data_IF_826561881988
#
_entry.id   IF_826561881988
#
_cell.length_a   1.000
_cell.length_b   1.000
_cell.length_c   1.000
_cell.angle_alpha   90.00
_cell.angle_beta   90.00
_cell.angle_gamma   90.00
#
_symmetry.space_group_name_H-M   'P 1'
#
loop_
_entity.id
_entity.type
_entity.pdbx_description
1 polymer ?
#
# COMPACT_ATOMS: atom_id res chain seq x y z
N UNK A 1 11.88 -1.43 -14.80
CA UNK A 1 12.10 -0.94 -13.70
C UNK A 1 10.77 -0.26 -13.59
N UNK A 2 9.61 -0.80 -12.53
CA UNK A 2 8.40 -0.11 -12.07
C UNK A 2 9.06 0.87 -11.40
N UNK A 3 9.00 1.94 -11.32
CA UNK A 3 9.08 3.47 -10.73
C UNK A 3 7.91 3.70 -9.54
N UNK A 4 7.04 2.79 -9.33
CA UNK A 4 5.94 3.12 -9.00
C UNK A 4 5.75 2.89 -7.51
N UNK A 5 6.33 2.13 -6.55
CA UNK A 5 6.10 1.75 -5.34
C UNK A 5 6.89 3.13 -4.60
N UNK A 6 7.44 3.92 -5.15
CA UNK A 6 8.77 5.06 -4.58
C UNK A 6 7.81 5.96 -4.08
N UNK A 7 6.77 6.76 -4.32
CA UNK A 7 6.35 7.73 -3.52
C UNK A 7 6.20 7.47 -2.41
N UNK A 8 5.14 6.27 -1.60
CA UNK A 8 4.60 6.08 -0.70
C UNK A 8 5.15 5.97 0.35
N UNK A 9 6.18 5.17 0.14
CA UNK A 9 7.35 4.96 0.71
C UNK A 9 8.18 5.96 0.99
N UNK A 10 8.44 6.86 0.01
CA UNK A 10 9.39 8.45 0.53
C UNK A 10 8.24 9.20 1.43
N UNK A 11 6.76 9.02 1.39
CA UNK A 11 6.02 10.22 1.79
C UNK A 11 6.32 9.81 3.53
N UNK A 12 6.47 8.58 3.91
CA UNK A 12 6.70 8.43 5.46
C UNK A 12 8.09 7.96 5.30
N UNK A 13 8.88 7.52 4.99
CA UNK A 13 10.65 7.52 5.06
C UNK A 13 11.21 8.63 4.71
N UNK A 14 11.05 9.81 4.48
CA UNK A 14 11.75 10.43 4.12
C UNK A 14 12.67 11.47 4.98
N UNK A 15 13.66 11.87 4.77
CA UNK A 15 14.83 12.35 5.36
C UNK A 15 15.83 11.44 6.29
N UNK A 16 15.10 11.16 7.28
CA UNK A 16 16.43 10.37 8.28
C UNK A 16 16.34 8.66 7.83
N UNK A 17 15.44 8.04 7.70
CA UNK A 17 15.22 7.07 7.14
C UNK A 17 16.09 6.43 5.79
N UNK A 18 16.60 6.73 5.10
CA UNK A 18 16.80 6.77 3.73
C UNK A 18 17.46 5.10 3.53
N UNK A 19 18.35 4.52 4.30
CA UNK A 19 18.72 2.89 4.54
C UNK A 19 17.36 2.24 4.74
N UNK A 20 16.49 2.41 5.68
CA UNK A 20 15.62 1.39 5.30
C UNK A 20 14.62 1.88 4.51
N UNK A 21 14.10 2.94 3.77
CA UNK A 21 13.52 3.17 2.50
C UNK A 21 14.30 1.95 1.31
N UNK A 22 15.38 2.48 1.04
CA UNK A 22 16.34 1.37 0.32
C UNK A 22 16.48 -0.11 0.30
N UNK A 23 16.39 -0.41 1.76
CA UNK A 23 16.00 -2.43 1.76
C UNK A 23 15.02 -2.29 1.49
N UNK A 24 13.86 -1.75 1.82
CA UNK A 24 12.74 -2.16 1.91
C UNK A 24 12.53 -2.24 0.27
N UNK A 25 13.40 -1.38 -0.45
CA UNK A 25 13.25 -1.01 -2.43
C UNK A 25 13.81 -2.48 -2.83
N UNK A 26 14.53 -2.86 -1.86
CA UNK A 26 15.96 -4.07 -2.46
C UNK A 26 15.07 -5.20 -2.78
N UNK A 27 14.61 -5.52 -1.59
CA UNK A 27 13.68 -7.00 -1.12
C UNK A 27 12.38 -6.54 -1.96
N UNK A 28 12.12 -5.69 -2.00
CA UNK A 28 10.42 -5.74 -2.89
C UNK A 28 10.74 -5.90 -4.60
N UNK A 29 11.75 -5.43 -4.83
CA UNK A 29 12.33 -5.84 -6.42
C UNK A 29 12.38 -7.21 -6.39
N UNK A 30 13.16 -8.18 -5.70
CA UNK A 30 13.16 -9.33 -5.43
C UNK A 30 11.44 -10.28 -4.95
N UNK A 31 10.43 -9.25 -4.08
CA UNK A 31 9.10 -10.09 -4.27
C UNK A 31 8.17 -10.06 -5.14
N UNK A 32 8.86 -8.74 -6.22
CA UNK A 32 7.85 -8.83 -7.12
C UNK A 32 8.55 -9.57 -8.68
N UNK A 33 9.51 -9.82 -8.80
CA UNK A 33 10.23 -10.74 -9.37
C UNK A 33 9.88 -11.74 -9.82
N UNK A 34 9.51 -11.88 -11.19
CA UNK A 34 8.56 -13.33 -11.74
C UNK A 34 9.35 -14.50 -12.08
N UNK A 35 10.52 -13.90 -12.42
CA UNK A 35 11.19 -14.46 -12.75
C UNK A 35 12.13 -15.82 -11.79
N UNK A 36 11.72 -15.18 -10.49
CA UNK A 36 12.54 -16.15 -9.23
C UNK A 36 10.61 -17.25 -8.77
N UNK A 37 10.63 -18.29 -8.20
CA UNK A 37 9.47 -18.98 -8.24
C UNK A 37 9.33 -18.77 -6.85
N UNK A 38 8.03 -18.72 -6.67
CA UNK A 38 6.77 -18.45 -5.21
C UNK A 38 7.76 -19.24 -4.44
N UNK A 39 8.00 -20.62 -3.74
CA UNK A 39 8.81 -20.97 -3.17
C UNK A 39 10.14 -19.69 -2.91
N UNK A 40 11.19 -19.72 -3.77
CA UNK A 40 12.61 -18.94 -3.35
C UNK A 40 11.94 -17.59 -3.01
N UNK A 41 11.39 -16.60 -3.15
CA UNK A 41 10.92 -15.42 -2.92
C UNK A 41 10.15 -15.72 -1.93
N UNK A 42 9.42 -16.39 -0.99
CA UNK A 42 8.90 -16.62 0.37
C UNK A 42 9.96 -16.81 0.90
N UNK A 43 10.90 -17.84 0.72
CA UNK A 43 12.08 -18.20 1.72
C UNK A 43 13.22 -17.30 1.72
N UNK A 44 13.46 -15.70 0.92
CA UNK A 44 13.91 -15.21 0.86
C UNK A 44 13.71 -13.87 1.80
N UNK A 45 12.73 -13.52 1.89
CA UNK A 45 11.49 -12.59 2.61
C UNK A 45 11.67 -13.34 4.02
N UNK A 46 11.53 -14.64 3.97
CA UNK A 46 11.12 -15.49 5.83
C UNK A 46 12.97 -15.17 6.22
N UNK A 47 14.08 -15.76 5.61
CA UNK A 47 15.07 -14.82 5.60
C UNK A 47 15.74 -13.66 5.95
N UNK A 48 14.91 -12.53 5.21
CA UNK A 48 14.91 -10.91 5.69
C UNK A 48 14.24 -11.11 7.35
N UNK A 49 13.49 -11.60 7.90
CA UNK A 49 12.82 -11.58 8.90
C UNK A 49 14.15 -11.91 9.84
N UNK A 50 14.50 -13.56 9.88
CA UNK A 50 14.95 -14.02 10.20
C UNK A 50 16.24 -13.17 10.50
N UNK A 51 16.99 -12.05 9.58
CA UNK A 51 17.91 -11.61 9.85
C UNK A 51 17.43 -10.20 10.80
N UNK A 52 16.31 -9.28 10.81
CA UNK A 52 15.76 -8.36 11.36
C UNK A 52 15.59 -8.23 12.62
N UNK A 53 15.39 -10.13 13.00
CA UNK A 53 14.99 -10.18 14.52
C UNK A 53 16.71 -10.85 15.13
N UNK A 54 17.55 -10.90 14.25
CA UNK A 54 19.26 -10.85 14.83
C UNK A 54 20.01 -9.85 14.64
N UNK A 55 19.10 -8.35 14.63
CA UNK A 55 19.78 -7.74 14.09
C UNK A 55 21.04 -7.23 13.21
N UNK A 56 20.49 -8.24 11.90
CA UNK A 56 21.96 -8.49 11.21
C UNK A 56 21.71 -7.71 9.68
N UNK A 57 20.84 -6.73 9.81
CA UNK A 57 20.67 -6.11 8.79
C UNK A 57 21.33 -4.63 8.40
N UNK A 58 22.31 -4.75 7.55
CA UNK A 58 22.98 -3.78 6.82
C UNK A 58 22.57 -2.24 7.37
N UNK A 59 23.64 -1.34 8.24
CA UNK A 59 23.20 -0.14 8.21
C UNK A 59 21.75 0.62 8.97
N UNK A 60 21.17 -0.89 9.70
CA UNK A 60 19.81 -0.53 10.17
C UNK A 60 19.62 -0.60 11.50
N UNK A 61 20.02 -0.30 12.48
CA UNK A 61 19.67 -0.71 14.09
C UNK A 61 18.23 -0.91 14.21
N UNK A 62 18.36 -1.86 14.73
CA UNK A 62 16.96 -2.30 15.09
C UNK A 62 17.33 -3.06 16.58
N UNK A 63 17.81 -2.44 17.39
CA UNK A 63 18.34 -2.65 19.30
C UNK A 63 17.05 -2.09 19.47
N UNK A 64 15.92 -1.54 19.38
CA UNK A 64 15.05 -1.03 19.93
C UNK A 64 13.68 -2.16 19.40
N UNK A 65 13.06 -2.29 20.41
CA UNK A 65 11.59 -3.36 20.13
C UNK A 65 10.56 -2.86 19.34
N UNK A 66 10.41 -2.06 19.46
CA UNK A 66 9.30 -1.66 19.11
C UNK A 66 9.43 -1.07 17.22
N UNK A 67 10.69 -0.96 16.84
CA UNK A 67 11.34 -0.30 15.64
C UNK A 67 11.29 -1.49 15.43
N UNK A 68 11.96 -2.57 15.89
CA UNK A 68 12.34 -4.36 15.28
C UNK A 68 10.69 -4.14 14.97
N UNK A 69 9.76 -4.72 15.61
CA UNK A 69 8.56 -5.17 15.52
C UNK A 69 7.84 -4.36 14.68
N UNK A 70 7.80 -2.92 14.42
CA UNK A 70 7.31 -2.51 13.24
C UNK A 70 8.30 -2.96 11.86
N UNK A 71 9.21 -2.94 11.63
CA UNK A 71 10.26 -3.41 10.95
C UNK A 71 9.92 -5.12 10.13
N UNK A 72 9.54 -6.00 11.34
CA UNK A 72 9.34 -7.17 10.71
C UNK A 72 7.74 -7.26 10.20
N UNK A 73 7.21 -6.39 10.73
CA UNK A 73 5.83 -6.13 10.33
C UNK A 73 5.68 -5.82 8.90
N UNK A 74 6.57 -5.03 8.33
CA UNK A 74 6.52 -4.57 7.12
C UNK A 74 6.86 -5.70 6.09
N UNK A 75 7.87 -6.21 6.45
CA UNK A 75 7.95 -7.98 5.51
C UNK A 75 7.27 -8.67 5.91
N UNK A 76 6.67 -8.90 6.82
CA UNK A 76 5.34 -9.89 7.15
C UNK A 76 4.38 -9.06 5.97
N UNK A 77 4.02 -7.82 5.60
CA UNK A 77 3.06 -7.21 4.71
C UNK A 77 3.66 -7.41 3.35
N UNK A 78 4.58 -7.78 2.72
CA UNK A 78 5.10 -7.97 2.02
C UNK A 78 5.37 -9.77 1.50
N UNK A 79 5.20 -10.59 2.51
CA UNK A 79 4.96 -12.04 2.47
C UNK A 79 3.40 -12.13 1.84
N UNK A 80 2.86 -11.65 3.05
CA UNK A 80 1.21 -10.89 2.55
C UNK A 80 1.22 -10.92 0.92
N UNK A 81 2.07 -10.43 0.72
CA UNK A 81 1.79 -9.71 -0.81
C UNK A 81 2.16 -11.22 -2.12
N UNK A 82 3.32 -11.66 -1.42
CA UNK A 82 3.88 -12.60 -2.25
C UNK A 82 3.00 -13.84 -2.30
N UNK A 83 2.16 -14.36 -1.31
CA UNK A 83 1.14 -15.67 -1.14
C UNK A 83 -0.03 -15.23 -1.66
N UNK A 84 -0.52 -14.04 -1.53
CA UNK A 84 -1.74 -13.63 -2.31
C UNK A 84 -1.46 -13.31 -4.14
N UNK A 85 -0.31 -13.75 -4.46
CA UNK A 85 0.32 -13.67 -6.12
C UNK A 85 -1.00 -14.92 -6.08
N UNK A 86 -1.51 -14.45 -7.62
CA UNK A 86 -2.34 -15.70 -8.05
C UNK A 86 -3.69 -16.07 -7.17
N UNK A 87 -4.46 -15.89 -6.04
CA UNK A 87 -5.46 -16.31 -5.62
C UNK A 87 -6.14 -14.92 -5.13
N UNK A 88 -7.27 -15.41 -5.34
CA UNK A 88 -8.16 -14.26 -4.52
C UNK A 88 -8.53 -14.08 -3.22
N UNK A 89 -7.56 -12.83 -2.33
CA UNK A 89 -7.75 -13.10 -0.92
C UNK A 89 -9.04 -12.10 -0.79
N UNK A 90 -9.70 -12.18 0.74
CA UNK A 90 -10.77 -11.36 1.10
C UNK A 90 -10.28 -10.15 1.47
N UNK A 91 -11.20 -9.16 1.10
CA UNK A 91 -11.00 -7.57 1.32
C UNK A 91 -10.79 -7.09 2.37
N UNK A 92 -10.92 -7.64 3.31
CA UNK A 92 -11.05 -7.29 4.76
C UNK A 92 -9.65 -7.53 5.67
N UNK A 93 -8.81 -9.30 4.55
CA UNK A 93 -7.57 -8.82 4.80
C UNK A 93 -6.89 -8.10 4.25
N UNK A 94 -6.76 -7.86 3.11
CA UNK A 94 -6.09 -6.80 2.33
C UNK A 94 -6.20 -5.43 2.77
N UNK A 95 -7.62 -5.12 3.67
CA UNK A 95 -7.26 -4.21 4.17
C UNK A 95 -6.60 -3.84 5.56
N UNK A 96 -7.03 -5.40 6.41
CA UNK A 96 -6.12 -5.32 7.52
C UNK A 96 -4.67 -5.06 7.07
N UNK A 97 -4.10 -5.66 6.50
CA UNK A 97 -2.68 -5.85 5.61
C UNK A 97 -2.27 -4.77 5.35
N UNK A 98 -2.91 -3.73 4.50
CA UNK A 98 -2.75 -2.13 4.32
C UNK A 98 -2.78 -1.38 5.43
N UNK A 99 -3.60 -1.61 6.70
CA UNK A 99 -3.65 -0.73 7.88
C UNK A 99 -2.28 -0.92 8.68
N UNK A 100 -1.94 -2.70 9.02
CA UNK A 100 -0.33 -2.73 9.87
C UNK A 100 0.71 -2.27 8.91
N UNK A 101 1.07 -1.91 7.33
CA UNK A 101 1.64 -1.59 7.00
C UNK A 101 1.87 0.05 6.66
N UNK A 102 0.95 0.78 7.03
CA UNK A 102 1.18 2.20 7.27
C UNK A 102 1.20 2.46 8.78
N UNK A 103 0.42 1.59 9.53
CA UNK A 103 1.56 1.65 10.99
C UNK A 103 2.67 1.41 11.02
N UNK A 104 3.23 0.52 10.56
CA UNK A 104 4.56 0.05 10.75
C UNK A 104 5.54 0.96 10.06
N UNK A 105 5.13 1.41 9.00
CA UNK A 105 6.10 2.57 8.19
C UNK A 105 5.87 4.15 8.77
N UNK A 106 4.63 4.23 9.38
CA UNK A 106 4.93 5.60 10.56
C UNK A 106 5.56 5.41 11.52
N UNK A 107 5.46 4.41 12.40
CA UNK A 107 6.35 4.31 13.77
C UNK A 107 7.44 4.13 13.27
N UNK A 108 8.32 3.37 11.92
CA UNK A 108 9.84 3.56 11.65
C UNK A 108 9.94 5.11 10.92
N UNK A 109 8.88 5.73 10.80
CA UNK A 109 9.66 7.03 10.36
C UNK A 109 9.26 7.80 11.51
N UNK A 110 9.44 7.69 12.56
CA UNK A 110 9.29 9.06 13.91
C UNK A 110 8.33 9.94 13.64
N UNK A 111 7.30 9.61 12.88
CA UNK A 111 6.50 11.03 12.60
C UNK A 111 5.67 11.34 13.75
N UNK A 112 5.78 11.64 14.86
CA UNK A 112 5.02 11.69 16.23
C UNK A 112 4.02 12.54 16.13
N UNK A 113 3.65 13.48 15.14
CA UNK A 113 2.84 14.44 15.07
C UNK A 113 1.80 14.37 14.53
N UNK A 114 1.33 13.17 14.25
CA UNK A 114 0.29 13.21 13.44
C UNK A 114 -0.41 12.10 13.87
N UNK A 115 -2.03 12.43 14.81
CA UNK A 115 -2.87 10.96 15.05
C UNK A 115 -2.69 9.86 14.54
N UNK A 116 -2.18 8.72 15.76
CA UNK A 116 -2.33 7.14 14.72
C UNK A 116 -3.57 6.74 14.39
N UNK A 117 -4.31 7.02 14.68
CA UNK A 117 -5.96 6.80 14.02
C UNK A 117 -6.01 7.40 12.66
N UNK A 118 -5.53 8.26 12.72
CA UNK A 118 -5.43 9.05 11.07
C UNK A 118 -4.18 8.06 9.97
N UNK A 119 -3.28 7.31 10.27
CA UNK A 119 -2.17 6.63 9.78
C UNK A 119 -3.05 5.73 8.89
N UNK A 120 -3.43 5.02 9.26
CA UNK A 120 -4.37 3.39 8.43
C UNK A 120 -5.04 4.08 7.12
N UNK A 121 -5.90 4.97 7.54
CA UNK A 121 -6.70 5.60 6.84
C UNK A 121 -6.10 6.11 5.25
N UNK A 122 -5.07 6.91 6.02
CA UNK A 122 -4.56 7.95 5.15
C UNK A 122 -3.60 7.07 4.38
N UNK A 123 -3.01 5.95 4.48
CA UNK A 123 -1.95 5.16 4.01
C UNK A 123 -3.12 4.45 2.80
N UNK A 124 -3.96 3.87 3.21
CA UNK A 124 -5.23 3.24 2.99
C UNK A 124 -5.68 4.16 1.39
N UNK A 125 -5.71 5.30 1.59
CA UNK A 125 -6.10 6.27 0.75
C UNK A 125 -5.33 6.15 -0.67
N UNK A 126 -4.13 6.22 0.28
CA UNK A 126 -2.97 6.39 -1.14
C UNK A 126 -2.48 5.02 -1.79
N UNK A 127 -2.53 4.02 -1.22
CA UNK A 127 -3.04 2.35 -1.93
C UNK A 127 -3.77 2.28 -2.47
N UNK A 128 -4.78 2.77 -2.37
CA UNK A 128 -6.10 2.54 -3.18
C UNK A 128 -6.06 2.89 -4.31
N UNK A 129 -5.65 4.54 -4.16
CA UNK A 129 -5.51 5.14 -5.18
C UNK A 129 -4.42 4.51 -6.52
N UNK A 130 -3.76 3.81 -5.57
CA UNK A 130 -2.50 3.36 -6.13
C UNK A 130 -2.39 2.34 -6.97
N UNK A 131 -3.39 1.24 -6.00
CA UNK A 131 -4.02 0.01 -7.19
C UNK A 131 -5.35 0.11 -7.89
N UNK A 132 -6.06 1.18 -7.96
CA UNK A 132 -7.00 1.72 -8.89
C UNK A 132 -6.58 2.06 -10.15
N UNK A 133 -5.51 2.68 -9.97
CA UNK A 133 -4.49 2.95 -10.97
C UNK A 133 -3.77 2.04 -11.85
N UNK A 134 -3.88 1.08 -11.24
CA UNK A 134 -2.68 0.22 -11.80
C UNK A 134 -3.42 -1.10 -11.73
N UNK A 135 -4.77 -1.26 -12.19
CA UNK A 135 -5.25 -2.77 -11.69
C UNK A 135 -5.04 -3.57 -13.35
N UNK A 136 -5.07 -2.75 -14.59
CA UNK A 136 -4.45 -3.67 -15.02
C UNK A 136 -3.29 -3.71 -15.50
N UNK A 137 -2.15 -3.91 -15.03
CA UNK A 137 -0.79 -3.92 -14.99
C UNK A 137 -0.73 -4.81 -13.53
N UNK A 138 -1.82 -4.35 -12.64
CA UNK A 138 -1.39 -5.98 -11.43
C UNK A 138 -2.18 -6.97 -11.88
N UNK A 139 -2.96 -7.43 -12.94
CA UNK A 139 -3.96 -8.26 -13.29
C UNK A 139 -2.94 -8.84 -14.62
N UNK A 140 -1.73 -7.99 -15.36
CA UNK A 140 -1.28 -9.07 -16.30
C UNK A 140 0.07 -9.44 -14.94
N UNK A 141 0.35 -9.19 -13.88
CA UNK A 141 1.45 -9.41 -12.96
C UNK A 141 0.76 -10.44 -12.01
N UNK A 142 -0.24 -11.35 -12.60
CA UNK A 142 -0.85 -12.52 -12.05
C UNK A 142 -1.32 -11.81 -9.93
N UNK A 143 -1.10 -10.30 -9.75
CA UNK A 143 -1.20 -9.91 -9.19
C UNK A 143 -2.99 -9.86 -8.83
N UNK A 144 -3.73 -11.03 -9.24
CA UNK A 144 -5.41 -11.33 -9.01
C UNK A 144 -5.79 -10.96 -8.19
N UNK A 145 -6.77 -9.79 -7.56
CA UNK A 145 -7.49 -9.62 -6.50
C UNK A 145 -8.90 -9.49 -7.00
N UNK A 146 -9.64 -9.96 -7.98
CA UNK A 146 -10.71 -9.16 -8.47
C UNK A 146 -11.75 -10.20 -7.28
N UNK A 147 -12.13 -9.37 -6.30
CA UNK A 147 -13.60 -9.88 -5.73
C UNK A 147 -14.44 -9.82 -6.66
N UNK A 148 -14.67 -9.38 -7.96
CA UNK A 148 -15.62 -9.71 -8.91
C UNK A 148 -14.83 -9.88 -10.14
N UNK A 149 -15.47 -10.71 -11.06
CA UNK A 149 -15.28 -11.44 -12.20
C UNK A 149 -14.77 -9.99 -13.37
N UNK A 150 -14.90 -9.00 -13.11
CA UNK A 150 -14.91 -7.67 -13.73
C UNK A 150 -13.81 -7.28 -13.45
N UNK A 151 -12.77 -6.73 -13.90
CA UNK A 151 -11.65 -5.93 -13.67
C UNK A 151 -11.79 -4.14 -13.78
N UNK A 152 -12.90 -3.89 -14.26
CA UNK A 152 -13.35 -2.21 -14.35
C UNK A 152 -14.35 -2.16 -13.28
N UNK A 153 -14.97 -2.98 -12.63
CA UNK A 153 -16.16 -2.64 -11.36
C UNK A 153 -15.40 -2.64 -10.39
N UNK A 154 -14.28 -3.60 -10.01
CA UNK A 154 -12.96 -3.67 -8.95
C UNK A 154 -11.98 -2.21 -9.26
N UNK A 155 -12.05 -1.74 -10.21
CA UNK A 155 -11.12 -0.60 -10.48
C UNK A 155 -11.94 0.76 -9.84
N UNK A 156 -13.16 0.62 -10.48
CA UNK A 156 -14.09 1.29 -10.09
C UNK A 156 -14.63 0.82 -8.16
N UNK A 157 -14.57 0.11 -7.47
CA UNK A 157 -14.96 0.09 -6.16
C UNK A 157 -13.55 0.82 -5.06
N UNK A 158 -12.69 0.25 -5.42
CA UNK A 158 -11.23 0.86 -4.98
C UNK A 158 -11.11 2.33 -5.72
N UNK A 159 -11.68 3.02 -6.63
CA UNK A 159 -11.80 4.21 -6.45
C UNK A 159 -12.50 4.99 -5.64
N UNK A 160 -13.45 4.37 -5.41
CA UNK A 160 -14.62 5.15 -4.66
C UNK A 160 -13.67 5.10 -3.20
N UNK A 161 -13.26 3.86 -2.60
CA UNK A 161 -12.54 3.98 -1.61
C UNK A 161 -11.45 4.97 -1.61
N UNK A 162 -10.84 4.80 -2.18
CA UNK A 162 -9.64 5.79 -1.93
C UNK A 162 -10.33 7.73 -1.69
N UNK A 163 -11.56 8.09 -2.67
CA UNK A 163 -12.11 9.25 -2.41
C UNK A 163 -12.45 9.39 -1.51
N UNK A 164 -13.33 8.40 -0.76
CA UNK A 164 -13.56 8.65 0.77
C UNK A 164 -13.19 8.78 1.88
N UNK A 165 -11.52 7.94 1.20
CA UNK A 165 -10.49 8.67 2.94
C UNK A 165 -9.97 9.66 2.17
N UNK A 166 -9.71 10.91 1.28
CA UNK A 166 -9.46 11.82 1.30
C UNK A 166 -9.01 13.15 2.46
N UNK A 167 -10.41 13.16 2.88
CA UNK A 167 -10.44 13.74 4.40
C UNK A 167 -9.44 13.68 5.37
N UNK A 168 -9.28 12.21 5.82
CA UNK A 168 -8.74 11.74 6.53
C UNK A 168 -6.78 11.58 6.06
N UNK A 169 -6.52 11.45 5.05
CA UNK A 169 -5.03 12.47 4.20
C UNK A 169 -5.14 13.61 4.27
N UNK A 170 -5.76 14.35 4.26
CA UNK A 170 -6.35 15.71 4.33
C UNK A 170 -5.42 16.31 6.18
N UNK A 171 -6.41 15.34 6.69
CA UNK A 171 -5.99 15.44 8.32
C UNK A 171 -4.90 15.05 8.65
N UNK A 172 -4.38 14.20 8.02
CA UNK A 172 -2.88 13.70 8.24
C UNK A 172 -1.72 14.78 8.23
N UNK A 173 -2.29 15.13 6.69
CA UNK A 173 -1.20 15.87 6.29
C UNK A 173 -0.94 17.70 7.09
N UNK A 174 -2.07 18.00 7.69
CA UNK A 174 -2.02 19.00 8.37
C UNK A 174 -0.66 19.55 9.28
N UNK A 175 -0.63 18.33 10.19
CA UNK A 175 0.74 18.21 11.20
C UNK A 175 2.28 17.92 10.66
N UNK A 176 1.87 17.69 9.11
CA UNK A 176 3.81 17.94 7.99
C UNK A 176 3.98 19.33 8.11
N UNK A 177 5.57 19.02 7.60
CA UNK A 177 6.15 20.19 7.13
C UNK A 177 5.33 20.51 5.96
N UNK A 178 5.76 22.03 5.20
CA UNK A 178 5.05 22.41 3.82
C UNK A 178 5.34 21.76 3.10
N UNK A 179 6.49 21.10 2.66
CA UNK A 179 7.25 20.36 1.73
C UNK A 179 6.94 18.77 1.71
N UNK A 180 6.60 18.45 2.45
CA UNK A 180 5.70 16.72 2.48
C UNK A 180 4.38 16.99 1.99
N UNK A 181 3.39 18.05 3.03
CA UNK A 181 2.20 18.74 2.42
C UNK A 181 2.03 19.06 0.55
N UNK A 182 3.04 19.69 0.22
CA UNK A 182 3.08 19.93 -1.28
C UNK A 182 3.13 18.35 -2.31
N UNK A 183 4.38 17.69 -1.83
CA UNK A 183 4.32 16.42 -2.61
C UNK A 183 3.79 15.45 -2.02
N UNK A 184 2.56 15.49 -1.41
CA UNK A 184 1.97 14.62 -1.52
C UNK A 184 0.45 15.00 -2.08
N UNK A 185 0.12 16.33 -2.03
CA UNK A 185 -0.95 17.25 -2.84
C UNK A 185 -0.50 17.11 -4.46
N UNK A 186 0.67 16.70 -4.84
CA UNK A 186 1.03 16.91 -6.09
C UNK A 186 1.04 15.48 -6.22
N UNK A 187 1.07 14.29 -5.48
CA UNK A 187 0.90 12.98 -5.99
C UNK A 187 -0.63 12.54 -6.04
N UNK A 188 -0.87 13.27 -4.94
CA UNK A 188 -2.99 12.88 -5.11
C UNK A 188 -3.54 13.82 -6.24
N UNK A 189 -3.18 15.26 -6.87
CA UNK A 189 -3.18 15.24 -7.79
C UNK A 189 -2.84 14.48 -9.22
N UNK A 190 -1.66 14.17 -9.33
CA UNK A 190 -1.55 13.48 -10.72
C UNK A 190 -2.26 11.58 -10.42
N UNK A 191 -2.64 11.39 -9.33
CA UNK A 191 -2.93 10.19 -9.17
C UNK A 191 -5.06 10.29 -9.23
N UNK A 192 -5.40 10.88 -8.09
CA UNK A 192 -6.62 11.23 -8.31
C UNK A 192 -7.34 11.96 -9.64
N UNK A 193 -6.53 13.14 -9.90
CA UNK A 193 -7.21 13.69 -11.18
C UNK A 193 -6.77 13.24 -12.61
N UNK A 194 -5.73 12.83 -12.90
CA UNK A 194 -5.13 12.01 -14.20
C UNK A 194 -5.58 10.40 -14.64
N UNK A 195 -5.54 9.86 -13.41
CA UNK A 195 -5.84 8.21 -13.20
C UNK A 195 -7.55 8.13 -12.71
N UNK A 196 -7.56 8.69 -11.31
CA UNK A 196 -8.93 8.24 -11.28
C UNK A 196 -10.23 9.10 -11.35
N UNK A 197 -9.77 9.92 -11.69
CA UNK A 197 -11.11 11.09 -12.19
C UNK A 197 -11.86 10.45 -13.78
N UNK A 198 -10.94 10.06 -14.47
CA UNK A 198 -11.44 9.65 -15.74
C UNK A 198 -12.59 8.58 -15.74
N UNK A 199 -12.20 7.57 -14.44
CA UNK A 199 -12.76 6.22 -14.35
C UNK A 199 -13.54 6.50 -13.15
N UNK A 200 -14.14 7.83 -12.53
CA UNK A 200 -15.37 7.92 -12.19
C UNK A 200 -16.07 9.04 -12.62
N UNK A 201 -15.31 9.52 -13.53
CA UNK A 201 -16.50 10.61 -14.26
C UNK A 201 -16.87 9.84 -15.73
N UNK A 202 -16.52 8.88 -15.79
CA UNK A 202 -17.05 8.16 -17.11
C UNK A 202 -18.88 8.10 -17.03
N UNK A 203 -19.41 8.22 -17.79
CA UNK A 203 -20.58 8.55 -17.67
C UNK A 203 -21.22 6.63 -17.37
N UNK A 204 -20.37 5.62 -18.10
CA UNK A 204 -20.74 4.10 -18.49
C UNK A 204 -20.42 3.69 -16.92
N UNK A 205 -19.46 4.25 -16.22
CA UNK A 205 -19.28 3.81 -14.61
C UNK A 205 -19.95 4.12 -13.40
N UNK A 206 -20.27 5.33 -13.98
CA UNK A 206 -21.32 6.01 -13.06
C UNK A 206 -22.46 5.26 -13.05
N UNK A 207 -23.20 5.41 -14.43
CA UNK A 207 -24.30 4.40 -14.01
C UNK A 207 -24.44 3.12 -13.64
N UNK A 208 -22.99 2.13 -14.05
CA UNK A 208 -22.93 0.92 -12.96
C UNK A 208 -22.75 0.90 -12.12
N UNK A 209 -22.28 1.73 -11.29
CA UNK A 209 -21.82 2.00 -10.05
C UNK A 209 -23.58 2.32 -9.35
N UNK A 210 -24.19 3.08 -9.44
CA UNK A 210 -25.90 3.78 -8.97
C UNK A 210 -27.14 2.54 -9.46
N UNK A 211 -26.36 1.36 -10.40
CA UNK A 211 -27.60 0.37 -10.20
C UNK A 211 -26.93 -1.08 -9.79
N UNK A 212 -25.30 -1.53 -9.30
CA UNK A 212 -25.46 -2.13 -9.13
C UNK A 212 -26.36 -2.83 -7.66
N UNK A 213 -26.54 -3.97 -7.19
CA UNK A 213 -27.41 -4.22 -6.40
C UNK A 213 -26.37 -4.11 -5.14
N UNK A 214 -26.89 -3.29 -3.98
CA UNK A 214 -25.66 -3.02 -2.86
C UNK A 214 -25.35 -4.35 -1.99
N UNK A 215 -24.07 -4.57 -2.22
CA UNK A 215 -23.21 -5.11 -1.71
C UNK A 215 -23.82 -5.23 -0.31
N UNK A 216 -24.39 -6.60 0.17
CA UNK A 216 -24.78 -6.41 1.74
C UNK A 216 -24.00 -7.39 2.68
N UNK A 217 -22.75 -6.69 3.61
CA UNK A 217 -21.63 -7.18 3.81
C UNK A 217 -22.68 -8.11 5.04
N UNK A 218 -23.75 -8.50 5.51
CA UNK A 218 -24.44 -9.58 6.35
C UNK A 218 -24.56 -10.61 5.69
N UNK A 219 -24.13 -11.27 4.23
CA UNK A 219 -24.27 -12.34 3.23
C UNK A 219 -23.30 -12.75 3.18
N UNK A 220 -22.10 -13.04 4.45
CA UNK A 220 -20.99 -13.62 4.07
C UNK A 220 -20.29 -14.32 5.80
#
# INVERSE_FOLDING_TARGET
MNVRNHILRRFFLGCETGTIYKYFTDIDDIADNPCISLSERLAFLENQVAKAQKNLIPGIDLADTEKLNSFVILIETLIFDVKRSDIIFPWNLIDENLSRQGEAIFDLSGCSKIDPRLVGPAYKCLMYADMAADVSEDARNGLINFGTTDPEMWKLEIAYKSIGLIPFLLTALKNLSLLYKLLVLLYLAKTILFKISPIILNPKNIILFIHQPQFNPQEQ
#
